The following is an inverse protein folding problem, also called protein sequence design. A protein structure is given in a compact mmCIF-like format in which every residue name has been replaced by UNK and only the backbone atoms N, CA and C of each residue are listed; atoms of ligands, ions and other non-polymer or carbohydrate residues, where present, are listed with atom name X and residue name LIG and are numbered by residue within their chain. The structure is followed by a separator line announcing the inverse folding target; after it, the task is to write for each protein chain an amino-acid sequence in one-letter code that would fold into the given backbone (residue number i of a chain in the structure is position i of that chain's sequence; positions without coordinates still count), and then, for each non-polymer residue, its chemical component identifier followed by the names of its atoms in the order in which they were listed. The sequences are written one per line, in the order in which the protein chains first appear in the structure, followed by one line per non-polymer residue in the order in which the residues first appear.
data_IF_228318928366
#
_entry.id   IF_228318928366
#
_cell.length_a   1.000
_cell.length_b   1.000
_cell.length_c   1.000
_cell.angle_alpha   90.00
_cell.angle_beta   90.00
_cell.angle_gamma   90.00
#
_symmetry.space_group_name_H-M   'P 1'
#
loop_
_entity.id
_entity.type
_entity.pdbx_description
1 polymer ?
#
# COMPACT_ATOMS: atom_id res chain seq x y z
N UNK A 1 -8.70 4.44 -22.07
CA UNK A 1 -7.07 4.31 -21.69
C UNK A 1 -7.22 3.12 -20.82
N UNK A 2 -6.29 2.66 -19.91
CA UNK A 2 -6.38 1.69 -19.21
C UNK A 2 -6.54 3.26 -17.75
N UNK A 3 -6.57 4.11 -17.08
CA UNK A 3 -6.78 5.29 -16.65
C UNK A 3 -8.42 5.52 -16.62
N UNK A 4 -8.91 5.99 -17.61
CA UNK A 4 -9.94 6.45 -17.50
C UNK A 4 -11.33 4.55 -17.33
N UNK A 5 -10.53 3.55 -17.49
CA UNK A 5 -11.18 2.80 -17.40
C UNK A 5 -10.85 2.23 -15.69
N UNK A 6 -9.86 2.82 -15.20
CA UNK A 6 -9.59 2.88 -14.29
C UNK A 6 -10.27 3.45 -12.94
N UNK A 7 -10.32 4.82 -13.40
CA UNK A 7 -11.62 6.00 -12.78
C UNK A 7 -12.83 5.36 -13.06
N UNK A 8 -13.65 4.77 -13.81
CA UNK A 8 -14.75 4.26 -14.04
C UNK A 8 -15.55 3.22 -13.25
N UNK A 9 -14.36 2.26 -13.20
CA UNK A 9 -14.16 0.85 -11.86
C UNK A 9 -13.95 1.56 -10.78
N UNK A 10 -13.15 2.45 -10.28
CA UNK A 10 -12.83 3.07 -9.01
C UNK A 10 -14.08 3.68 -8.63
N UNK A 11 -14.76 4.43 -9.34
CA UNK A 11 -15.77 5.45 -8.80
C UNK A 11 -17.20 4.75 -8.86
N UNK A 12 -17.37 3.16 -8.90
CA UNK A 12 -18.39 2.33 -9.07
C UNK A 12 -18.01 1.14 -7.91
N UNK A 13 -16.65 1.05 -7.44
CA UNK A 13 -16.41 -0.41 -6.91
C UNK A 13 -15.48 0.34 -5.95
N UNK A 14 -14.77 1.46 -5.55
CA UNK A 14 -13.85 1.48 -4.44
C UNK A 14 -13.93 3.00 -3.49
N UNK A 15 -14.99 3.81 -4.64
CA UNK A 15 -15.30 5.07 -4.36
C UNK A 15 -16.52 4.74 -2.62
N UNK A 16 -17.10 4.08 -2.57
CA UNK A 16 -18.07 3.79 -1.33
C UNK A 16 -17.46 3.95 -0.22
N UNK A 17 -16.09 3.41 -0.25
CA UNK A 17 -15.55 3.67 1.43
C UNK A 17 -14.13 4.62 1.01
N UNK A 18 -13.59 4.73 -0.26
CA UNK A 18 -12.19 5.91 -0.34
C UNK A 18 -12.31 6.77 -0.56
N UNK A 19 -13.84 7.25 -0.83
CA UNK A 19 -14.09 9.24 -1.48
C UNK A 19 -14.39 8.88 -2.83
N UNK A 20 -15.00 9.36 -3.56
CA UNK A 20 -15.37 9.86 -4.92
C UNK A 20 -13.63 10.46 -5.29
N UNK A 21 -13.00 11.32 -4.70
CA UNK A 21 -11.52 11.66 -4.62
C UNK A 21 -10.36 10.90 -4.72
N UNK A 22 -10.77 9.69 -3.70
CA UNK A 22 -9.52 8.85 -3.12
C UNK A 22 -9.14 9.29 -1.62
N UNK A 23 -9.79 10.30 -1.53
CA UNK A 23 -8.84 10.83 -0.45
C UNK A 23 -9.34 9.84 0.86
N UNK A 24 -10.24 9.19 0.78
CA UNK A 24 -10.34 8.42 2.51
C UNK A 24 -11.65 8.90 3.03
N UNK A 25 -12.04 8.38 3.90
CA UNK A 25 -13.25 9.26 4.83
C UNK A 25 -12.84 8.83 6.29
N UNK A 26 -12.23 10.43 6.46
CA UNK A 26 -11.71 10.35 8.30
C UNK A 26 -11.26 9.45 8.97
N UNK A 27 -10.06 8.90 8.40
CA UNK A 27 -9.56 7.63 8.98
C UNK A 27 -10.29 6.68 9.23
N UNK A 28 -11.57 5.99 8.28
CA UNK A 28 -12.43 5.00 8.38
C UNK A 28 -11.64 4.21 7.22
N UNK A 29 -10.89 5.22 6.31
CA UNK A 29 -11.19 4.33 5.19
C UNK A 29 -9.10 4.94 4.56
N UNK A 30 -8.57 4.15 3.39
CA UNK A 30 -7.35 4.78 3.38
C UNK A 30 -7.55 6.06 2.72
N UNK A 31 -7.11 7.33 2.43
CA UNK A 31 -6.43 7.95 1.71
C UNK A 31 -5.33 7.30 0.64
N UNK A 32 -5.93 7.02 -0.55
CA UNK A 32 -5.19 6.66 -1.88
C UNK A 32 -4.36 7.87 -2.85
N UNK A 33 -4.62 8.73 -2.20
CA UNK A 33 -3.63 10.22 -2.74
C UNK A 33 -2.51 10.20 -2.49
N UNK A 34 -2.24 9.01 -1.01
CA UNK A 34 -0.49 8.73 -0.50
C UNK A 34 -0.87 7.48 -0.01
N UNK A 35 0.71 6.82 -0.46
CA UNK A 35 1.06 5.58 -0.28
C UNK A 35 0.71 4.92 1.15
N UNK A 36 0.72 5.64 2.18
CA UNK A 36 0.75 4.91 3.16
C UNK A 36 0.93 5.66 4.74
N UNK A 37 0.22 5.99 5.62
CA UNK A 37 -0.41 6.87 6.61
C UNK A 37 1.22 6.30 7.61
N UNK A 38 1.98 6.85 8.35
CA UNK A 38 2.89 6.91 9.56
C UNK A 38 2.24 5.98 10.10
N UNK A 39 1.35 6.29 10.59
CA UNK A 39 0.17 4.94 11.52
C UNK A 39 -0.35 3.70 11.15
N UNK A 40 -0.11 3.29 9.96
CA UNK A 40 -0.14 1.83 9.36
C UNK A 40 1.42 1.88 9.07
N UNK A 41 1.91 2.04 9.13
CA UNK A 41 3.61 1.57 8.56
C UNK A 41 3.69 0.95 10.14
N UNK A 42 3.33 1.89 11.30
CA UNK A 42 3.72 1.46 12.69
C UNK A 42 3.23 0.28 12.86
N UNK A 43 1.73 0.36 12.72
CA UNK A 43 0.56 -0.78 12.62
C UNK A 43 1.55 -2.26 12.06
N UNK A 44 1.76 -1.73 10.85
CA UNK A 44 2.35 -3.21 10.37
C UNK A 44 4.01 -3.79 10.71
N UNK A 45 4.75 -2.77 11.31
CA UNK A 45 5.85 -3.25 11.94
C UNK A 45 5.38 -3.55 12.95
N UNK A 46 4.40 -3.32 13.51
CA UNK A 46 4.12 -4.18 14.93
C UNK A 46 3.39 -5.53 14.83
N UNK A 47 2.49 -5.53 13.72
CA UNK A 47 1.47 -6.87 13.53
C UNK A 47 1.95 -7.22 12.11
N UNK A 48 2.95 -6.99 11.65
CA UNK A 48 3.20 -8.05 10.32
C UNK A 48 2.15 -7.83 9.14
N UNK A 49 2.28 -8.64 8.03
CA UNK A 49 1.37 -8.72 6.99
C UNK A 49 1.18 -10.12 6.69
N UNK A 50 0.73 -10.85 6.49
CA UNK A 50 0.17 -12.07 5.63
C UNK A 50 -0.69 -12.43 4.86
N UNK A 51 -1.48 -11.82 4.52
CA UNK A 51 -2.82 -11.38 3.60
C UNK A 51 -2.54 -11.46 2.27
N UNK A 52 -1.08 -10.51 1.82
CA UNK A 52 -1.32 -10.42 0.83
C UNK A 52 -0.39 -11.13 -0.58
N UNK A 53 0.33 -12.42 -0.01
CA UNK A 53 0.53 -13.44 -0.70
C UNK A 53 1.53 -13.26 -1.85
N UNK A 54 2.68 -12.74 -1.24
CA UNK A 54 4.26 -12.29 -1.58
C UNK A 54 4.82 -13.37 -1.85
N UNK A 55 5.84 -13.54 -2.92
CA UNK A 55 6.49 -14.47 -3.18
C UNK A 55 7.26 -14.76 -1.52
N UNK A 56 7.79 -13.49 -1.56
CA UNK A 56 8.83 -13.61 -0.08
C UNK A 56 8.46 -13.82 1.19
N UNK A 57 6.78 -14.41 1.15
CA UNK A 57 6.02 -14.79 2.18
C UNK A 57 5.28 -13.54 2.88
N UNK A 58 5.03 -13.84 4.12
CA UNK A 58 5.01 -13.11 5.35
C UNK A 58 5.84 -12.08 5.64
N UNK A 59 5.40 -10.54 5.77
CA UNK A 59 5.88 -10.08 6.46
C UNK A 59 5.90 -10.19 8.15
N UNK A 60 7.36 -10.82 8.61
CA UNK A 60 6.83 -10.57 10.87
C UNK A 60 6.53 -9.63 11.13
N UNK A 61 5.96 -9.62 12.45
CA UNK A 61 5.82 -8.87 13.05
C UNK A 61 6.73 -8.74 13.96
N UNK A 62 6.68 -6.92 14.62
CA UNK A 62 8.00 -6.78 15.39
C UNK A 62 9.21 -6.54 14.50
N UNK A 63 9.65 -6.00 13.39
CA UNK A 63 10.27 -5.44 12.72
C UNK A 63 11.39 -4.59 13.40
N UNK A 64 10.73 -3.73 14.40
CA UNK A 64 11.72 -2.30 14.60
C UNK A 64 10.54 -2.21 15.34
N UNK A 65 11.36 -1.60 16.85
CA UNK A 65 10.56 -0.82 17.97
C UNK A 65 11.18 0.27 17.97
N UNK A 66 10.14 1.57 19.28
CA UNK A 66 10.88 2.17 19.74
C UNK A 66 11.17 3.80 18.77
N UNK A 67 12.70 4.39 19.07
CA UNK A 67 12.70 5.51 18.24
C UNK A 67 12.88 4.83 16.46
N UNK A 68 13.13 3.91 16.59
CA UNK A 68 13.69 3.10 14.98
C UNK A 68 12.22 2.83 14.37
N UNK A 69 11.39 2.38 15.35
CA UNK A 69 10.02 1.93 13.88
C UNK A 69 9.32 3.66 14.05
N UNK A 70 9.82 4.48 14.88
CA UNK A 70 9.07 5.63 14.38
C UNK A 70 9.80 6.60 13.23
N UNK A 71 11.20 6.27 13.73
CA UNK A 71 12.16 7.07 12.25
C UNK A 71 11.45 6.38 11.02
N UNK A 72 11.58 5.25 10.83
CA UNK A 72 11.07 3.99 9.61
C UNK A 72 9.49 4.67 9.21
N UNK A 73 8.84 4.66 9.97
CA UNK A 73 7.45 4.86 10.07
C UNK A 73 7.41 6.42 9.18
N UNK A 74 8.06 7.46 9.77
CA UNK A 74 8.12 8.76 9.26
C UNK A 74 8.29 9.10 7.58
N UNK A 75 9.79 8.13 7.80
CA UNK A 75 10.21 8.12 6.54
C UNK A 75 9.65 7.34 5.08
N UNK A 76 9.12 6.03 5.71
CA UNK A 76 8.12 5.60 4.65
C UNK A 76 6.96 6.43 4.03
N UNK A 77 6.12 7.07 5.52
CA UNK A 77 5.16 7.55 5.49
C UNK A 77 5.45 9.02 4.74
N UNK A 78 6.69 9.51 4.02
CA UNK A 78 7.05 10.87 3.46
C UNK A 78 7.17 10.22 1.82
N UNK A 79 6.98 9.04 1.35
CA UNK A 79 7.24 8.23 -0.03
C UNK A 79 8.61 8.34 0.31
N UNK A 80 9.41 7.65 1.06
CA UNK A 80 10.93 7.27 1.17
C UNK A 80 11.60 8.35 0.57
N UNK A 81 11.56 9.83 1.09
CA UNK A 81 11.94 11.46 0.37
C UNK A 81 12.72 11.88 1.85
N UNK A 82 14.26 12.07 1.53
CA UNK A 82 14.94 12.25 1.90
C UNK A 82 16.05 11.23 2.52
N UNK A 83 16.76 11.81 3.79
CA UNK A 83 17.73 10.97 3.91
C UNK A 83 16.78 9.83 5.13
N UNK A 84 17.30 8.33 4.50
CA UNK A 84 16.78 7.62 5.25
C UNK A 84 17.64 6.73 6.83
N UNK A 85 16.62 6.91 7.54
CA UNK A 85 16.60 6.36 8.86
C UNK A 85 17.95 4.96 8.86
N UNK A 86 19.03 5.08 9.68
CA UNK A 86 20.31 3.70 9.62
C UNK A 86 19.64 2.06 9.79
N UNK A 87 18.35 2.30 10.47
CA UNK A 87 17.28 1.65 11.17
C UNK A 87 16.96 0.88 9.82
N UNK A 88 16.40 1.35 8.25
CA UNK A 88 16.02 0.91 7.28
C UNK A 88 16.55 0.27 6.42
N UNK A 89 17.71 0.34 6.73
CA UNK A 89 18.52 -0.71 6.19
C UNK A 89 17.95 -2.22 6.55
N UNK A 90 17.30 -2.47 7.58
CA UNK A 90 16.59 -3.76 7.94
C UNK A 90 15.48 -4.28 6.92
N UNK A 91 14.61 -3.13 6.62
CA UNK A 91 13.71 -3.07 5.85
C UNK A 91 14.26 -3.05 4.35
N UNK A 92 15.30 -2.50 3.59
CA UNK A 92 15.21 -2.24 2.83
C UNK A 92 16.24 -4.09 1.44
N UNK A 93 16.40 -5.13 2.90
CA UNK A 93 16.82 -5.96 2.69
C UNK A 93 15.66 -7.04 2.18
N UNK A 94 14.34 -6.66 2.32
CA UNK A 94 13.30 -7.18 1.62
C UNK A 94 12.73 -6.08 0.31
N UNK A 95 12.20 -4.79 0.96
CA UNK A 95 11.47 -3.92 0.51
C UNK A 95 12.35 -3.03 -0.89
N UNK A 96 13.62 -3.08 -0.66
CA UNK A 96 14.84 -2.82 -1.77
C UNK A 96 15.50 -1.41 -0.97
N UNK A 97 16.19 -0.85 -1.67
CA UNK A 97 17.17 0.25 -1.03
C UNK A 97 16.07 1.90 -0.94
N UNK A 98 15.43 1.34 -2.55
CA UNK A 98 14.19 3.05 -2.60
C UNK A 98 13.02 2.22 -2.17
N UNK A 99 13.06 0.89 -1.45
CA UNK A 99 11.25 1.09 -1.06
C UNK A 99 10.11 0.44 -2.08
N UNK A 100 11.21 0.21 -3.52
CA UNK A 100 10.32 -0.14 -4.39
C UNK A 100 9.92 -1.87 -4.48
N UNK A 101 10.28 -2.47 -4.02
CA UNK A 101 10.17 -3.83 -3.67
C UNK A 101 11.40 -4.14 -4.60
N UNK A 102 11.17 -5.75 -4.46
CA UNK A 102 12.03 -6.58 -5.42
C UNK A 102 11.33 -7.40 -6.25
N UNK A 103 10.93 -6.68 -7.42
CA UNK A 103 10.92 -7.03 -8.58
C UNK A 103 9.37 -7.48 -8.65
N UNK A 104 8.43 -7.27 -7.55
CA UNK A 104 7.15 -7.32 -6.85
C UNK A 104 6.99 -8.99 -5.88
N UNK A 105 8.14 -9.19 -5.68
CA UNK A 105 8.46 -10.28 -4.33
C UNK A 105 8.16 -10.00 -3.08
N UNK A 106 8.13 -8.41 -3.12
CA UNK A 106 7.52 -7.83 -1.98
C UNK A 106 6.98 -6.50 -1.89
N UNK A 107 6.07 -5.81 -1.06
CA UNK A 107 5.36 -4.83 -1.46
C UNK A 107 6.43 -4.06 -1.88
N UNK A 108 5.85 -2.92 -2.96
CA UNK A 108 6.21 -1.22 -3.19
C UNK A 108 5.79 -0.56 -1.97
N UNK A 109 6.88 0.17 -1.35
CA UNK A 109 6.30 1.36 -0.31
C UNK A 109 6.36 2.72 -0.98
N UNK A 110 6.83 3.31 -1.51
CA UNK A 110 6.86 3.99 -2.36
C UNK A 110 5.72 4.63 -3.26
N UNK A 111 5.60 3.69 -4.01
CA UNK A 111 4.12 3.92 -4.97
C UNK A 111 2.83 3.12 -4.81
N UNK A 112 1.64 3.33 -5.58
CA UNK A 112 1.10 1.88 -5.56
C UNK A 112 1.25 1.49 -7.15
N UNK A 113 2.05 0.47 -7.21
CA UNK A 113 2.27 -0.07 -8.30
C UNK A 113 0.89 -1.26 -8.56
N UNK A 114 1.34 -1.72 -10.17
CA UNK A 114 0.73 -2.73 -10.11
C UNK A 114 0.23 -3.89 -9.52
N UNK A 115 1.45 -4.43 -8.56
CA UNK A 115 1.55 -5.17 -7.38
C UNK A 115 0.91 -5.33 -6.62
N UNK A 116 0.70 -4.25 -5.78
CA UNK A 116 0.66 -3.94 -4.63
C UNK A 116 -0.91 -4.19 -4.62
N UNK A 117 -1.36 -3.25 -5.64
CA UNK A 117 -2.80 -2.72 -5.57
C UNK A 117 -3.55 -4.55 -5.91
N UNK A 118 -2.87 -4.94 -7.10
CA UNK A 118 -3.01 -5.99 -7.57
C UNK A 118 -3.30 -7.28 -5.84
N UNK A 119 -2.69 -7.64 -5.65
CA UNK A 119 -2.38 -8.07 -4.44
C UNK A 119 -3.75 -7.50 -3.20
N UNK A 120 -3.78 -6.46 -3.07
CA UNK A 120 -4.71 -6.27 -2.37
C UNK A 120 -6.55 -6.26 -2.60
N UNK A 121 -6.34 -6.16 -3.91
CA UNK A 121 -7.75 -6.56 -4.57
C UNK A 121 -7.95 -7.79 -4.97
N UNK A 122 -7.20 -8.75 -4.75
CA UNK A 122 -7.38 -10.33 -4.57
C UNK A 122 -7.85 -10.98 -3.53
N UNK A 123 -6.55 -10.54 -2.59
CA UNK A 123 -6.68 -11.00 -1.46
C UNK A 123 -7.35 -10.29 -0.30
N UNK A 124 -7.51 -8.76 -0.22
CA UNK A 124 -8.05 -8.51 0.98
C UNK A 124 -6.62 -7.90 1.75
N UNK A 125 -6.95 -7.08 2.97
CA UNK A 125 -6.13 -7.37 4.05
C UNK A 125 -6.71 -6.62 5.34
N UNK A 126 -6.23 -6.91 6.54
CA UNK A 126 -6.52 -5.93 7.59
C UNK A 126 -5.11 -4.76 7.58
N UNK A 127 -5.58 -4.00 8.58
CA UNK A 127 -4.98 -3.21 9.04
C UNK A 127 -5.39 -2.11 10.27
N UNK A 128 -4.24 -0.71 10.20
CA UNK A 128 -4.65 0.11 11.57
C UNK A 128 -6.35 0.85 11.38
N UNK A 129 -6.88 0.66 10.28
CA UNK A 129 -7.86 1.15 10.25
C UNK A 129 -9.01 0.61 9.53
N UNK A 130 -9.06 -0.81 9.74
CA UNK A 130 -10.14 -1.88 9.25
C UNK A 130 -9.38 -2.65 8.73
N UNK A 131 -10.74 -3.22 8.18
CA UNK A 131 -10.30 -4.30 6.63
C UNK A 131 -10.80 -3.88 5.22
N UNK A 132 -9.79 -3.81 4.61
CA UNK A 132 -9.72 -3.97 2.62
C UNK A 132 -10.82 -5.68 2.47
N UNK A 133 -11.84 -5.88 2.11
CA UNK A 133 -12.36 -6.97 1.16
C UNK A 133 -11.71 -7.41 0.16
N UNK A 134 -11.42 -8.80 -0.21
CA UNK A 134 -10.99 -9.41 -1.45
C UNK A 134 -11.84 -8.61 -2.26
N UNK A 135 -11.86 -8.45 -3.36
CA UNK A 135 -12.52 -8.20 -4.84
C UNK A 135 -12.06 -9.69 -5.77
N UNK A 136 -11.56 -10.48 -5.12
CA UNK A 136 -11.75 -11.53 -6.37
C UNK A 136 -12.81 -11.96 -6.77
N UNK A 137 -12.96 -11.92 -7.92
CA UNK A 137 -14.08 -12.90 -8.47
C UNK A 137 -15.46 -11.59 -8.99
N UNK A 138 -14.84 -10.31 -8.53
CA UNK A 138 -15.93 -8.76 -8.77
C UNK A 138 -14.96 -8.21 -10.21
N UNK A 139 -13.93 -8.55 -9.69
CA UNK A 139 -13.10 -7.80 -10.78
C UNK A 139 -12.25 -8.52 -11.42
N UNK A 140 -12.02 -8.52 -12.41
CA UNK A 140 -11.66 -9.39 -13.50
C UNK A 140 -9.90 -8.55 -13.89
N UNK A 141 -8.63 -9.75 -14.22
CA UNK A 141 -7.27 -8.87 -14.07
C UNK A 141 -7.40 -7.49 -14.73
N UNK A 142 -7.97 -7.17 -15.88
CA UNK A 142 -7.94 -6.17 -16.71
C UNK A 142 -7.86 -5.17 -15.68
N UNK A 143 -9.56 -5.50 -14.93
CA UNK A 143 -10.22 -3.87 -14.13
C UNK A 143 -8.92 -3.70 -12.94
N UNK A 144 -8.32 -4.88 -12.24
CA UNK A 144 -7.54 -4.84 -11.65
C UNK A 144 -6.26 -4.01 -11.89
N UNK A 145 -5.49 -4.28 -12.99
CA UNK A 145 -4.48 -3.43 -13.80
C UNK A 145 -4.83 -1.58 -13.75
N UNK A 146 -6.12 -1.52 -14.51
CA UNK A 146 -7.19 -0.45 -14.95
C UNK A 146 -6.71 0.53 -13.41
N UNK A 147 -7.32 -0.06 -12.31
CA UNK A 147 -7.33 0.72 -11.40
C UNK A 147 -6.25 0.64 -10.50
N UNK A 148 -5.02 -0.08 -10.57
CA UNK A 148 -3.70 0.22 -10.73
C UNK A 148 -3.37 1.31 -11.46
N UNK A 149 -3.66 1.43 -12.56
CA UNK A 149 -2.87 2.44 -13.17
C UNK A 149 -3.70 4.42 -13.22
N UNK A 150 -5.14 4.43 -12.43
CA UNK A 150 -6.23 5.17 -11.95
C UNK A 150 -4.87 6.00 -10.91
N UNK A 151 -4.65 4.94 -9.57
CA UNK A 151 -4.01 5.27 -8.50
C UNK A 151 -2.98 5.77 -9.03
N UNK A 152 -2.06 5.18 -9.77
CA UNK A 152 -0.72 5.50 -9.84
C UNK A 152 -0.91 7.54 -10.84
N UNK A 153 -1.84 7.40 -11.21
CA UNK A 153 -2.01 8.80 -11.90
C UNK A 153 -2.34 9.62 -11.08
N UNK A 154 -3.56 9.70 -10.19
CA UNK A 154 -3.97 10.10 -8.88
C UNK A 154 -2.81 10.73 -7.51
N UNK A 155 -1.78 10.40 -7.80
CA UNK A 155 -0.69 10.43 -6.39
C UNK A 155 -0.80 12.17 -6.73
N UNK A 156 -0.77 12.29 -5.13
CA UNK A 156 -0.60 13.63 -4.79
C UNK A 156 0.90 14.00 -5.03
N UNK A 157 0.76 15.12 -5.79
CA UNK A 157 2.19 15.98 -6.00
C UNK A 157 2.65 16.58 -4.86
#
# INVERSE_FOLDING_TARGET
TLEAMGESTFLVQCSPCHGVDAEGIEGKAQDLTHRISKAQVLYTIKNGQHQLNYAMGAMPPLMATGADAEAIATYVASGLKGEAPAAFAACASCHGPDGKGMNGMAPNLAEYDETIVTHVLQNGKKGAIGTMPSFKGRLNETQQKAVAAYLSSIKAQ
#
